data_IF_533672593599
#
_entry.id   IF_533672593599
#
_cell.length_a   1.000
_cell.length_b   1.000
_cell.length_c   1.000
_cell.angle_alpha   90.00
_cell.angle_beta   90.00
_cell.angle_gamma   90.00
#
_symmetry.space_group_name_H-M   'P 1'
#
loop_
_entity.id
_entity.type
_entity.pdbx_description
1 polymer ?
#
# COMPACT_ATOMS: atom_id res chain seq x y z
N UNK A 1 28.46 -51.93 -25.99
CA UNK A 1 27.27 -52.01 -24.73
C UNK A 1 27.37 -50.49 -24.17
N UNK A 2 28.55 -50.14 -23.84
CA UNK A 2 28.75 -48.98 -23.01
C UNK A 2 28.14 -47.69 -23.76
N UNK A 3 28.18 -47.52 -24.68
CA UNK A 3 27.42 -45.95 -25.86
C UNK A 3 26.11 -46.10 -25.41
N UNK A 4 25.23 -47.44 -24.54
CA UNK A 4 24.12 -47.15 -25.34
C UNK A 4 23.32 -47.12 -23.28
N UNK A 5 24.26 -47.23 -22.22
CA UNK A 5 24.49 -46.77 -21.06
C UNK A 5 24.75 -45.54 -20.49
N UNK A 6 25.14 -44.81 -21.38
CA UNK A 6 25.56 -43.45 -21.24
C UNK A 6 24.39 -42.79 -21.72
N UNK A 7 24.02 -42.99 -23.26
CA UNK A 7 22.68 -42.26 -23.68
C UNK A 7 21.67 -42.44 -22.68
N UNK A 8 21.34 -43.83 -22.23
CA UNK A 8 20.16 -43.71 -21.20
C UNK A 8 20.24 -43.04 -19.76
N UNK A 9 21.46 -42.96 -19.46
CA UNK A 9 21.60 -41.93 -18.02
C UNK A 9 21.56 -40.54 -18.37
N UNK A 10 22.31 -39.82 -19.55
CA UNK A 10 21.92 -38.28 -20.02
C UNK A 10 20.16 -38.61 -19.92
N UNK A 11 19.50 -39.17 -20.64
CA UNK A 11 18.18 -38.79 -21.25
C UNK A 11 17.40 -38.96 -19.81
N UNK A 12 18.01 -39.54 -18.77
CA UNK A 12 17.29 -39.87 -17.38
C UNK A 12 17.54 -38.66 -16.78
N UNK A 13 18.94 -38.00 -17.26
CA UNK A 13 19.39 -36.67 -16.38
C UNK A 13 18.55 -35.67 -16.83
N UNK A 14 18.00 -35.59 -18.45
CA UNK A 14 17.00 -34.61 -18.84
C UNK A 14 15.86 -34.44 -18.69
N UNK A 15 15.21 -35.86 -18.30
CA UNK A 15 13.95 -36.09 -17.77
C UNK A 15 13.94 -35.63 -16.66
N UNK A 16 14.40 -36.14 -15.97
CA UNK A 16 15.02 -35.56 -14.54
C UNK A 16 14.33 -33.54 -14.27
N UNK A 17 15.88 -33.24 -14.86
CA UNK A 17 15.42 -31.78 -15.13
C UNK A 17 14.11 -31.24 -15.81
N UNK A 18 13.21 -31.96 -16.76
CA UNK A 18 12.42 -31.55 -16.79
C UNK A 18 11.25 -31.84 -15.78
N UNK A 19 11.36 -32.42 -15.23
CA UNK A 19 10.45 -33.04 -13.74
C UNK A 19 10.68 -32.40 -13.09
N UNK A 20 11.62 -31.26 -12.95
CA UNK A 20 11.22 -30.74 -11.47
C UNK A 20 10.21 -29.74 -11.82
N UNK A 21 9.11 -29.79 -10.16
CA UNK A 21 7.99 -29.09 -10.68
C UNK A 21 8.42 -27.86 -10.13
N UNK A 22 8.06 -26.95 -11.21
CA UNK A 22 8.13 -25.80 -11.58
C UNK A 22 7.05 -24.89 -10.42
N UNK A 23 7.85 -24.52 -9.39
CA UNK A 23 6.85 -24.30 -7.53
C UNK A 23 5.71 -23.39 -8.61
N UNK A 24 4.65 -24.02 -8.41
CA UNK A 24 3.28 -23.50 -8.42
C UNK A 24 3.83 -21.92 -7.42
N UNK A 25 4.30 -20.80 -7.76
CA UNK A 25 3.60 -19.69 -7.12
C UNK A 25 2.20 -19.71 -6.92
N UNK A 26 2.14 -19.40 -5.99
CA UNK A 26 0.65 -19.54 -5.35
C UNK A 26 0.10 -17.98 -6.23
N UNK A 27 0.85 -17.05 -6.33
CA UNK A 27 0.13 -15.92 -6.90
C UNK A 27 1.83 -16.03 -7.88
N UNK A 28 0.91 -15.19 -9.28
CA UNK A 28 1.40 -15.06 -10.67
C UNK A 28 2.62 -14.59 -10.36
N UNK A 29 4.13 -14.82 -10.83
CA UNK A 29 4.91 -14.15 -10.39
C UNK A 29 6.03 -13.10 -11.25
N UNK A 30 4.75 -12.09 -11.33
CA UNK A 30 5.08 -10.88 -10.77
C UNK A 30 6.58 -10.47 -10.08
N UNK A 31 7.42 -9.71 -10.68
CA UNK A 31 8.62 -9.24 -10.28
C UNK A 31 8.70 -7.66 -9.76
N UNK A 32 7.58 -7.10 -10.25
CA UNK A 32 7.48 -5.47 -10.30
C UNK A 32 6.68 -5.04 -8.84
N UNK A 33 6.75 -3.78 -9.04
CA UNK A 33 6.39 -3.14 -7.66
C UNK A 33 5.45 -3.10 -7.32
N UNK A 34 5.09 -3.08 -5.78
CA UNK A 34 3.72 -3.03 -5.04
C UNK A 34 3.55 -2.37 -4.71
N UNK A 35 1.61 -1.54 -4.45
CA UNK A 35 1.58 -0.44 -3.83
C UNK A 35 0.30 -1.10 -3.33
N UNK A 36 -0.32 -0.42 -2.50
CA UNK A 36 -1.39 -0.27 -1.74
C UNK A 36 -1.95 1.31 -1.89
N UNK A 37 -3.26 0.95 -2.15
CA UNK A 37 -4.08 2.54 -1.79
C UNK A 37 -5.16 2.27 -0.87
N UNK A 38 -5.54 2.69 0.22
CA UNK A 38 -6.93 2.78 0.61
C UNK A 38 -7.38 4.60 0.88
N UNK A 39 -8.53 3.75 0.17
CA UNK A 39 -9.91 4.93 -0.24
C UNK A 39 -11.61 4.97 -0.33
N UNK A 40 -11.68 5.73 -0.23
CA UNK A 40 -13.40 5.43 -0.23
C UNK A 40 -13.79 5.30 -1.91
N UNK A 41 -15.06 4.45 -1.60
CA UNK A 41 -15.37 3.84 -3.22
C UNK A 41 -17.18 4.09 -2.62
N UNK A 42 -17.66 5.47 -2.77
CA UNK A 42 -18.79 6.00 -2.43
C UNK A 42 -18.96 5.63 -0.98
N UNK A 43 -20.29 4.99 -0.54
CA UNK A 43 -19.97 4.51 1.18
C UNK A 43 -19.12 3.59 1.49
N UNK A 44 -18.25 2.67 0.90
CA UNK A 44 -17.08 1.81 1.14
C UNK A 44 -15.93 2.43 1.27
N UNK A 45 -15.08 2.03 2.07
CA UNK A 45 -13.69 2.21 2.05
C UNK A 45 -13.01 0.86 1.61
N UNK A 46 -12.16 0.93 1.04
CA UNK A 46 -11.23 -0.39 0.36
C UNK A 46 -9.77 0.15 0.00
N UNK A 47 -9.17 -0.92 0.52
CA UNK A 47 -7.65 -1.57 -0.01
C UNK A 47 -7.42 -1.99 -0.71
N UNK A 48 -6.70 -1.23 -1.94
CA UNK A 48 -6.37 -2.19 -2.97
C UNK A 48 -4.96 -1.80 -3.44
N UNK A 49 -4.34 -3.49 -3.11
CA UNK A 49 -2.73 -3.42 -3.79
C UNK A 49 -2.93 -4.20 -5.32
N UNK A 50 -1.90 -3.48 -5.68
CA UNK A 50 -1.27 -3.58 -6.79
C UNK A 50 -0.13 -4.16 -6.88
N UNK A 51 0.02 -5.16 -7.36
CA UNK A 51 0.95 -6.16 -8.11
C UNK A 51 1.41 -5.63 -9.40
N UNK A 52 2.22 -4.77 -9.53
CA UNK A 52 2.26 -4.62 -11.48
C UNK A 52 3.73 -6.00 -11.54
N UNK A 53 3.18 -6.00 -13.62
CA UNK A 53 4.18 -6.36 -13.87
C UNK A 53 5.63 -6.05 -14.20
N UNK A 54 6.47 -6.43 -14.04
CA UNK A 54 8.06 -5.65 -14.43
C UNK A 54 8.60 -5.65 -16.20
N UNK A 55 7.42 -6.11 -16.96
CA UNK A 55 7.50 -5.88 -18.16
C UNK A 55 6.11 -5.80 -18.63
N UNK A 56 5.74 -4.96 -19.88
CA UNK A 56 4.12 -5.19 -20.65
C UNK A 56 4.74 -5.39 -22.01
N UNK A 57 3.82 -6.10 -22.80
CA UNK A 57 2.78 -6.38 -21.71
C UNK A 57 2.47 -7.18 -21.04
N UNK A 58 1.34 -7.46 -19.74
CA UNK A 58 1.87 -7.77 -18.31
C UNK A 58 0.82 -8.18 -17.97
N UNK A 59 0.41 -8.33 -17.06
CA UNK A 59 -0.66 -9.07 -15.85
C UNK A 59 -0.07 -8.10 -14.52
N UNK A 60 -1.50 -7.11 -14.68
CA UNK A 60 -1.38 -6.74 -13.46
C UNK A 60 -2.57 -7.10 -12.32
N UNK A 61 -1.98 -7.53 -10.92
CA UNK A 61 -2.90 -8.39 -10.16
C UNK A 61 -3.22 -7.50 -9.09
N UNK A 62 -4.52 -7.71 -8.40
CA UNK A 62 -4.77 -6.59 -7.69
C UNK A 62 -5.56 -7.25 -6.47
N UNK A 63 -5.37 -7.14 -5.58
CA UNK A 63 -5.94 -7.55 -4.21
C UNK A 63 -6.89 -6.25 -3.61
N UNK A 64 -8.10 -6.78 -3.37
CA UNK A 64 -9.17 -5.90 -2.63
C UNK A 64 -8.86 -6.43 -0.97
N UNK A 65 -9.16 -5.35 -0.24
CA UNK A 65 -9.21 -5.21 1.12
C UNK A 65 -10.51 -4.44 1.34
N UNK A 66 -11.52 -4.94 1.86
CA UNK A 66 -12.49 -4.46 2.49
C UNK A 66 -12.01 -3.74 3.70
N UNK A 67 -12.61 -2.48 4.24
CA UNK A 67 -11.92 -2.18 5.80
C UNK A 67 -13.40 -1.63 6.52
N UNK A 68 -14.38 -2.53 6.12
CA UNK A 68 -15.86 -2.61 6.84
C UNK A 68 -16.81 -3.67 6.78
N UNK A 69 -18.44 -3.18 6.36
CA UNK A 69 -19.09 -4.02 5.98
C UNK A 69 -18.96 -3.86 4.50
N UNK A 70 -18.75 -5.10 4.12
CA UNK A 70 -18.85 -5.35 2.71
C UNK A 70 -19.57 -6.14 1.64
N UNK A 71 -20.75 -7.16 2.20
CA UNK A 71 -21.29 -8.03 2.23
C UNK A 71 -22.33 -7.44 0.69
N UNK A 72 -22.72 -8.54 -0.11
CA UNK A 72 -23.17 -7.99 -1.03
C UNK A 72 -23.04 -6.63 -1.96
N UNK A 73 -21.79 -6.31 -2.09
CA UNK A 73 -21.10 -5.68 -2.94
C UNK A 73 -20.30 -6.20 -3.85
N UNK A 74 -20.61 -4.97 -5.03
CA UNK A 74 -19.74 -5.88 -5.98
C UNK A 74 -18.93 -4.45 -6.63
N UNK A 75 -18.20 -5.34 -6.75
CA UNK A 75 -16.82 -4.31 -7.14
C UNK A 75 -16.40 -4.48 -8.95
N UNK A 76 -16.60 -3.39 -9.46
CA UNK A 76 -16.29 -3.33 -11.05
C UNK A 76 -14.52 -2.68 -11.01
N UNK A 77 -13.51 -3.43 -12.04
CA UNK A 77 -12.39 -2.95 -12.25
C UNK A 77 -12.20 -2.35 -14.10
N UNK A 78 -11.41 -1.38 -14.19
CA UNK A 78 -10.76 -1.34 -15.30
C UNK A 78 -9.84 -0.71 -15.26
N UNK A 79 -8.70 -1.17 -16.16
CA UNK A 79 -7.45 -0.11 -16.01
C UNK A 79 -7.32 0.47 -17.57
N UNK A 80 -7.13 2.01 -17.48
CA UNK A 80 -6.61 2.61 -18.88
C UNK A 80 -5.50 3.57 -18.58
N UNK A 81 -4.60 3.84 -19.80
CA UNK A 81 -3.86 4.81 -19.96
C UNK A 81 -4.35 6.10 -19.46
N UNK A 82 -3.60 7.06 -18.26
CA UNK A 82 -3.88 8.04 -18.33
C UNK A 82 -4.84 9.14 -19.21
N UNK A 83 -5.45 9.29 -18.94
CA UNK A 83 -6.20 10.75 -19.75
C UNK A 83 -7.33 9.47 -20.79
N UNK A 84 -7.46 8.21 -21.08
CA UNK A 84 -7.98 7.81 -22.56
C UNK A 84 -9.20 7.04 -21.32
N UNK A 85 -10.23 6.90 -21.88
CA UNK A 85 -11.61 6.41 -21.58
C UNK A 85 -11.72 5.60 -21.69
N UNK A 86 -12.06 4.30 -20.13
CA UNK A 86 -12.38 3.04 -19.64
C UNK A 86 -13.19 2.43 -20.74
N UNK A 87 -13.90 2.89 -21.40
CA UNK A 87 -14.95 2.27 -22.14
C UNK A 87 -14.50 1.26 -23.28
N UNK A 88 -14.74 -0.09 -23.98
CA UNK A 88 -13.99 -1.01 -23.97
C UNK A 88 -12.97 -1.60 -23.75
N UNK A 89 -12.48 -0.89 -22.36
CA UNK A 89 -11.06 -2.18 -22.18
C UNK A 89 -11.93 -3.14 -20.92
N UNK A 90 -11.19 -4.29 -21.22
CA UNK A 90 -10.99 -5.39 -20.32
C UNK A 90 -11.94 -4.90 -18.59
N UNK A 91 -13.26 -5.72 -18.08
CA UNK A 91 -13.50 -5.75 -17.14
C UNK A 91 -13.19 -6.92 -15.42
N UNK A 92 -12.66 -6.62 -14.85
CA UNK A 92 -12.59 -7.62 -13.83
C UNK A 92 -14.09 -6.88 -13.11
N UNK A 93 -14.49 -8.00 -12.58
CA UNK A 93 -15.90 -8.27 -11.50
C UNK A 93 -15.30 -9.52 -10.03
N UNK A 94 -15.37 -8.69 -9.09
CA UNK A 94 -15.83 -9.02 -7.52
C UNK A 94 -17.03 -8.80 -7.28
N UNK A 95 -17.86 -10.51 -6.83
CA UNK A 95 -18.98 -10.23 -5.84
C UNK A 95 -18.32 -10.45 -4.45
N UNK A 96 -18.46 -9.76 -3.70
CA UNK A 96 -18.25 -10.17 -2.00
C UNK A 96 -19.40 -11.27 -1.50
N UNK A 97 -18.19 -11.96 -0.87
CA UNK A 97 -19.25 -12.95 -0.14
C UNK A 97 -18.78 -13.13 1.00
N UNK A 98 -19.94 -13.11 2.27
CA UNK A 98 -19.61 -13.25 3.55
C UNK A 98 -18.36 -14.02 4.58
N UNK A 99 -17.59 -13.23 5.30
CA UNK A 99 -16.81 -13.85 5.52
C UNK A 99 -15.15 -13.68 5.19
N UNK A 100 -15.07 -13.08 3.78
CA UNK A 100 -13.80 -13.12 2.65
C UNK A 100 -13.26 -11.95 2.90
N UNK A 101 -12.22 -11.83 3.63
CA UNK A 101 -11.54 -10.71 3.80
C UNK A 101 -10.73 -10.17 2.92
N UNK A 102 -10.28 -10.85 1.78
CA UNK A 102 -9.47 -10.31 0.78
C UNK A 102 -10.11 -11.00 -0.53
N UNK A 103 -9.97 -10.16 -2.11
CA UNK A 103 -10.22 -11.28 -3.16
C UNK A 103 -9.12 -10.75 -3.71
N UNK A 104 -9.22 -11.84 -4.88
CA UNK A 104 -7.92 -11.62 -5.61
C UNK A 104 -8.32 -11.74 -7.33
N UNK A 105 -7.97 -10.67 -8.25
CA UNK A 105 -8.26 -10.00 -9.44
C UNK A 105 -7.40 -9.64 -10.14
N UNK A 106 -7.64 -9.68 -11.74
CA UNK A 106 -6.78 -9.14 -12.26
C UNK A 106 -7.11 -8.46 -13.71
N UNK A 107 -5.94 -7.83 -14.49
CA UNK A 107 -5.99 -7.20 -16.20
C UNK A 107 -5.24 -6.97 -16.25
N UNK A 108 -5.33 -7.01 -17.53
CA UNK A 108 -4.30 -7.28 -18.88
C UNK A 108 -3.74 -5.66 -18.75
N UNK A 109 -2.83 -5.03 -18.82
CA UNK A 109 -1.95 -3.90 -19.31
C UNK A 109 -1.27 -4.11 -20.30
N UNK A 110 -1.38 -3.28 -21.81
CA UNK A 110 -0.30 -3.72 -23.01
C UNK A 110 0.82 -2.71 -23.16
N UNK A 111 1.03 -1.34 -21.94
CA UNK A 111 2.05 -0.91 -22.49
C UNK A 111 2.45 -0.06 -21.28
N UNK A 112 4.00 0.41 -21.33
CA UNK A 112 4.49 1.01 -19.93
C UNK A 112 3.80 2.62 -19.86
N UNK A 113 4.34 3.32 -18.84
CA UNK A 113 3.38 4.69 -18.61
C UNK A 113 2.36 4.86 -17.71
N UNK A 114 2.12 5.81 -17.42
CA UNK A 114 0.99 6.27 -16.31
C UNK A 114 -0.65 5.58 -16.61
N UNK A 115 -0.67 5.27 -15.67
CA UNK A 115 -2.70 4.26 -15.76
C UNK A 115 -3.06 4.56 -14.58
N UNK A 116 -4.28 5.13 -15.15
CA UNK A 116 -5.48 5.06 -14.19
C UNK A 116 -6.68 3.24 -13.84
N UNK A 117 -6.16 3.10 -12.41
CA UNK A 117 -7.56 1.86 -11.97
C UNK A 117 -8.73 2.70 -11.79
N UNK A 118 -9.94 2.38 -12.50
CA UNK A 118 -10.89 2.76 -12.31
C UNK A 118 -11.69 1.62 -10.88
N UNK A 119 -12.14 1.74 -10.15
CA UNK A 119 -12.96 1.21 -8.49
C UNK A 119 -14.46 1.38 -8.82
N UNK A 120 -15.11 0.65 -9.47
CA UNK A 120 -16.45 0.97 -8.87
C UNK A 120 -16.91 0.27 -7.96
N UNK A 121 -17.81 0.29 -7.19
CA UNK A 121 -18.33 -0.23 -6.01
C UNK A 121 -20.05 -0.39 -5.99
N UNK A 122 -20.62 -1.36 -6.05
CA UNK A 122 -21.97 -1.29 -5.99
C UNK A 122 -22.74 -1.93 -4.95
N UNK A 123 -23.56 -1.43 -3.72
CA UNK A 123 -24.00 -2.67 -2.99
C UNK A 123 -25.29 -1.80 -2.13
N UNK A 124 -25.52 -2.59 -0.94
CA UNK A 124 -26.75 -2.16 -0.10
C UNK A 124 -26.97 -0.80 0.62
N UNK A 125 -25.52 0.07 0.86
CA UNK A 125 -25.22 1.25 1.26
C UNK A 125 -25.19 2.29 0.00
N UNK A 126 -24.98 1.93 -1.06
CA UNK A 126 -24.79 2.65 -2.37
C UNK A 126 -23.84 2.28 -3.15
N UNK A 127 -24.12 3.54 -4.17
CA UNK A 127 -22.77 3.42 -5.27
C UNK A 127 -21.82 3.73 -5.41
N UNK A 128 -20.43 3.64 -5.73
CA UNK A 128 -19.30 4.87 -5.44
C UNK A 128 -18.47 4.34 -6.76
N UNK A 129 -17.48 5.62 -6.75
CA UNK A 129 -16.39 5.23 -8.11
C UNK A 129 -15.17 5.93 -7.36
N UNK A 130 -13.85 5.41 -7.87
CA UNK A 130 -12.39 6.09 -7.53
C UNK A 130 -11.46 5.71 -8.73
N UNK A 131 -10.53 6.45 -8.86
CA UNK A 131 -9.58 6.31 -9.25
C UNK A 131 -8.49 6.41 -8.83
N UNK A 132 -7.52 5.15 -8.95
CA UNK A 132 -6.24 4.74 -8.30
C UNK A 132 -5.23 5.07 -9.63
N UNK A 133 -4.37 5.87 -9.43
CA UNK A 133 -3.02 5.87 -10.12
C UNK A 133 -2.21 5.07 -9.81
N UNK A 134 -1.81 4.88 -11.11
CA UNK A 134 -0.57 4.02 -10.91
C UNK A 134 0.69 4.10 -11.92
N UNK A 135 2.15 3.93 -12.25
CA UNK A 135 2.87 3.95 -13.25
C UNK A 135 3.77 2.65 -13.38
N UNK A 136 3.36 1.84 -14.71
CA UNK A 136 4.15 0.62 -15.28
C UNK A 136 5.43 1.59 -15.56
N UNK A 137 6.48 0.56 -15.06
CA UNK A 137 7.95 0.79 -15.54
C UNK A 137 8.51 -0.25 -16.03
N UNK A 138 8.73 -0.68 -17.57
CA UNK A 138 9.50 -2.00 -17.74
C UNK A 138 11.29 -1.77 -17.13
N UNK A 139 11.36 -3.08 -16.11
CA UNK A 139 12.37 -3.34 -15.77
C UNK A 139 13.20 -3.45 -16.80
N UNK A 140 14.42 -3.27 -16.95
CA UNK A 140 15.80 -3.62 -17.22
C UNK A 140 15.95 -5.38 -17.26
N UNK A 141 16.03 -6.16 -18.68
CA UNK A 141 16.25 -7.32 -17.79
C UNK A 141 17.68 -7.78 -16.94
N UNK A 142 17.86 -8.07 -15.93
CA UNK A 142 18.76 -7.76 -14.75
C UNK A 142 19.93 -8.93 -15.75
N UNK A 143 21.17 -8.70 -16.14
CA UNK A 143 22.16 -9.00 -16.32
C UNK A 143 22.41 -10.38 -16.23
N UNK A 144 22.37 -10.85 -14.83
CA UNK A 144 22.42 -12.45 -14.69
C UNK A 144 21.40 -13.01 -15.37
N UNK A 145 20.37 -12.43 -15.78
CA UNK A 145 19.53 -13.60 -16.13
C UNK A 145 19.78 -13.91 -17.43
N UNK A 146 19.76 -12.19 -18.29
CA UNK A 146 20.94 -12.78 -20.08
C UNK A 146 22.10 -13.29 -19.92
N UNK A 147 23.18 -13.47 -19.13
CA UNK A 147 23.72 -14.29 -18.40
C UNK A 147 23.27 -15.73 -18.71
N UNK A 148 22.32 -15.95 -17.57
CA UNK A 148 21.53 -17.61 -17.60
C UNK A 148 21.00 -17.83 -18.99
N UNK A 149 20.56 -16.87 -19.63
CA UNK A 149 19.92 -17.61 -20.84
C UNK A 149 21.00 -17.66 -21.80
N UNK A 150 22.39 -16.98 -21.98
CA UNK A 150 23.20 -17.28 -22.41
C UNK A 150 23.79 -18.70 -22.57
N UNK A 151 24.07 -19.17 -21.11
CA UNK A 151 24.72 -20.12 -20.59
C UNK A 151 23.84 -21.52 -21.20
N UNK A 152 22.50 -21.70 -20.84
CA UNK A 152 21.93 -22.08 -21.24
C UNK A 152 21.47 -22.65 -23.08
N UNK A 153 21.70 -21.36 -22.97
CA UNK A 153 21.93 -21.49 -24.88
C UNK A 153 22.81 -22.45 -25.67
N UNK A 154 24.13 -21.75 -24.99
CA UNK A 154 25.64 -22.53 -25.35
C UNK A 154 25.10 -24.21 -24.88
N UNK A 155 24.50 -24.48 -23.78
CA UNK A 155 24.74 -25.77 -23.41
C UNK A 155 24.05 -26.77 -24.24
N UNK A 156 22.73 -25.85 -24.91
CA UNK A 156 21.91 -26.23 -26.04
C UNK A 156 22.69 -27.10 -27.13
N UNK A 157 23.56 -26.02 -27.98
CA UNK A 157 24.29 -25.91 -28.51
C UNK A 157 25.50 -27.18 -28.64
N UNK A 158 26.17 -27.32 -27.62
CA UNK A 158 26.78 -28.40 -27.43
C UNK A 158 26.29 -29.70 -27.21
N UNK A 159 24.70 -29.74 -26.49
CA UNK A 159 24.57 -31.16 -26.69
C UNK A 159 23.92 -31.64 -27.86
N UNK A 160 23.50 -30.27 -28.61
CA UNK A 160 23.09 -31.03 -30.30
C UNK A 160 24.48 -31.33 -31.19
N UNK A 161 25.64 -30.56 -30.78
CA UNK A 161 26.88 -31.28 -31.44
C UNK A 161 27.08 -32.32 -30.87
N UNK A 162 27.43 -32.73 -29.40
CA UNK A 162 27.06 -34.28 -29.52
C UNK A 162 26.55 -35.22 -29.77
N UNK A 163 25.38 -34.68 -30.42
CA UNK A 163 24.07 -35.92 -31.00
C UNK A 163 24.94 -35.70 -32.19
N UNK A 164 25.14 -34.70 -33.01
CA UNK A 164 25.36 -34.94 -34.30
C UNK A 164 26.47 -35.23 -34.51
N UNK A 165 27.82 -35.12 -33.62
CA UNK A 165 29.29 -35.95 -33.43
C UNK A 165 28.69 -37.78 -33.27
N UNK A 166 27.89 -38.52 -32.28
CA UNK A 166 27.72 -39.23 -32.30
C UNK A 166 27.21 -39.95 -33.50
N UNK A 167 26.14 -39.53 -34.28
CA UNK A 167 25.43 -39.77 -35.23
C UNK A 167 26.10 -39.78 -36.52
N UNK A 168 26.98 -38.93 -36.77
CA UNK A 168 27.73 -38.89 -37.92
C UNK A 168 28.79 -40.05 -37.73
N UNK A 169 29.54 -40.12 -36.22
CA UNK A 169 30.65 -41.31 -36.77
C UNK A 169 30.01 -42.63 -36.39
N UNK A 170 28.41 -42.88 -35.94
CA UNK A 170 27.99 -44.25 -36.17
C UNK A 170 27.33 -44.58 -37.54
N UNK A 171 26.85 -43.56 -38.13
CA UNK A 171 26.61 -43.43 -39.77
C UNK A 171 28.41 -44.29 -40.62
N UNK A 172 29.39 -43.27 -40.07
CA UNK A 172 30.69 -43.82 -40.95
C UNK A 172 31.26 -45.30 -39.81
N UNK A 173 30.50 -45.83 -39.21
CA UNK A 173 31.06 -46.77 -38.83
C UNK A 173 32.78 -46.69 -37.75
N UNK A 174 33.04 -45.63 -37.34
CA UNK A 174 34.55 -45.05 -36.69
C UNK A 174 33.67 -44.48 -35.20
N UNK A 175 34.57 -44.97 -34.51
CA UNK A 175 34.30 -44.23 -33.27
C UNK A 175 34.65 -42.16 -33.30
N UNK A 176 34.01 -42.09 -32.62
CA UNK A 176 34.15 -40.33 -32.56
C UNK A 176 35.59 -40.35 -32.10
N UNK A 177 36.05 -38.93 -32.36
CA UNK A 177 37.38 -38.55 -31.52
C UNK A 177 37.21 -38.65 -30.31
N UNK A 178 37.97 -39.44 -29.18
CA UNK A 178 37.93 -39.16 -27.54
C UNK A 178 38.46 -37.19 -27.58
N UNK A 179 39.31 -36.90 -28.03
CA UNK A 179 39.74 -35.58 -27.78
C UNK A 179 38.43 -34.15 -27.51
N UNK A 180 37.71 -34.71 -28.60
CA UNK A 180 36.15 -33.99 -29.33
C UNK A 180 35.02 -34.46 -28.52
N UNK A 181 34.79 -35.60 -27.96
CA UNK A 181 34.03 -35.93 -26.78
C UNK A 181 34.65 -35.17 -25.06
N UNK A 182 35.66 -35.39 -25.06
CA UNK A 182 36.25 -34.99 -23.35
C UNK A 182 35.83 -33.48 -23.87
N UNK A 183 36.17 -33.08 -25.00
CA UNK A 183 36.42 -31.15 -24.87
C UNK A 183 34.50 -31.02 -24.89
N UNK A 184 33.48 -31.22 -25.74
CA UNK A 184 32.49 -31.27 -25.57
C UNK A 184 31.78 -31.18 -23.99
N UNK A 185 32.39 -32.65 -23.13
CA UNK A 185 31.97 -32.95 -21.95
C UNK A 185 32.26 -32.14 -20.98
N UNK A 186 33.60 -31.93 -20.90
CA UNK A 186 33.93 -30.30 -20.15
C UNK A 186 32.84 -29.15 -20.23
N UNK A 187 33.32 -29.12 -21.36
CA UNK A 187 32.51 -27.41 -22.19
C UNK A 187 30.71 -27.51 -21.10
N UNK A 188 30.09 -28.59 -21.78
CA UNK A 188 29.20 -28.65 -20.87
C UNK A 188 28.69 -29.32 -19.68
N UNK A 189 29.58 -29.44 -18.51
CA UNK A 189 30.41 -29.42 -17.28
C UNK A 189 30.06 -27.94 -16.59
N UNK A 190 31.02 -27.27 -17.40
CA UNK A 190 31.38 -25.94 -17.20
C UNK A 190 29.96 -25.28 -17.24
N UNK A 191 28.88 -25.25 -18.81
CA UNK A 191 28.28 -24.50 -18.63
C UNK A 191 26.81 -24.84 -17.44
N UNK A 192 26.80 -25.95 -17.02
CA UNK A 192 25.85 -26.58 -15.81
C UNK A 192 26.36 -26.00 -14.43
N UNK A 193 27.56 -25.88 -14.41
CA UNK A 193 28.41 -25.09 -13.27
C UNK A 193 27.71 -23.56 -13.21
N UNK A 194 28.16 -22.45 -14.78
CA UNK A 194 27.90 -21.67 -14.11
C UNK A 194 26.58 -21.44 -14.17
N UNK A 195 25.45 -22.45 -15.10
CA UNK A 195 23.97 -22.07 -14.97
C UNK A 195 23.59 -22.49 -13.44
N UNK A 196 24.40 -23.36 -12.54
CA UNK A 196 23.93 -23.08 -11.09
C UNK A 196 24.83 -21.96 -10.56
N UNK A 197 25.57 -21.52 -10.15
CA UNK A 197 26.12 -20.27 -10.17
C UNK A 197 25.39 -18.83 -9.98
N UNK A 198 24.91 -18.71 -11.63
CA UNK A 198 24.13 -17.26 -11.91
C UNK A 198 22.61 -17.83 -10.91
N UNK A 199 21.78 -18.86 -10.80
CA UNK A 199 20.42 -19.38 -10.56
C UNK A 199 20.87 -19.32 -8.86
N UNK A 200 21.63 -19.49 -8.56
CA UNK A 200 21.83 -19.17 -6.80
C UNK A 200 22.17 -17.74 -6.50
N UNK A 201 22.75 -16.81 -7.73
CA UNK A 201 23.28 -15.19 -7.11
C UNK A 201 21.52 -14.91 -7.68
N UNK A 202 20.55 -15.11 -8.87
CA UNK A 202 19.57 -14.98 -8.79
C UNK A 202 18.40 -15.29 -7.87
N UNK A 203 18.72 -16.61 -7.08
CA UNK A 203 17.73 -16.72 -6.01
C UNK A 203 18.32 -15.85 -4.77
N UNK A 204 19.28 -15.55 -4.59
CA UNK A 204 19.67 -14.52 -3.42
C UNK A 204 19.18 -13.21 -3.47
N UNK A 205 19.41 -12.76 -4.95
CA UNK A 205 19.17 -11.53 -4.86
C UNK A 205 17.59 -10.97 -5.16
N UNK A 206 16.89 -12.06 -5.38
CA UNK A 206 15.27 -12.07 -5.78
C UNK A 206 15.02 -12.36 -3.82
N UNK A 207 15.42 -12.72 -3.12
CA UNK A 207 15.30 -12.98 -1.37
C UNK A 207 15.31 -11.88 -1.15
N UNK A 208 16.19 -11.04 -1.88
CA UNK A 208 16.85 -9.23 -1.32
C UNK A 208 15.99 -8.13 -1.92
N UNK A 209 14.94 -8.49 -3.11
CA UNK A 209 13.93 -7.76 -3.40
C UNK A 209 13.04 -7.94 -2.15
N UNK A 210 12.36 -8.33 -1.53
CA UNK A 210 11.30 -8.56 -0.74
C UNK A 210 11.94 -7.50 0.26
N UNK A 211 13.54 -7.02 0.78
CA UNK A 211 13.95 -6.02 1.50
C UNK A 211 14.31 -4.83 1.28
N UNK A 212 14.22 -4.35 -0.25
CA UNK A 212 14.09 -3.40 -0.67
C UNK A 212 12.93 -2.29 -0.26
N UNK A 213 13.04 -2.13 1.26
CA UNK A 213 12.65 -1.20 2.29
C UNK A 213 12.60 0.57 0.17
N UNK A 214 11.35 0.75 0.42
CA UNK A 214 11.51 1.87 -0.92
C UNK A 214 12.94 2.76 0.21
N UNK A 215 13.85 3.30 -0.76
CA UNK A 215 15.00 3.86 -0.01
C UNK A 215 14.31 5.10 0.63
N UNK A 216 14.87 4.78 2.21
CA UNK A 216 14.38 6.11 3.13
C UNK A 216 15.00 6.98 2.51
N UNK A 217 13.82 8.16 2.15
CA UNK A 217 13.82 9.20 1.77
C UNK A 217 15.18 10.14 1.96
N UNK A 218 15.98 9.76 1.82
CA UNK A 218 17.46 10.22 1.60
C UNK A 218 16.33 11.88 1.11
N UNK A 219 16.69 12.72 2.16
CA UNK A 219 16.29 14.18 2.21
C UNK A 219 17.06 15.08 1.43
N UNK A 220 16.63 14.51 0.49
CA UNK A 220 16.85 15.25 -1.12
C UNK A 220 16.39 16.79 -0.45
N UNK A 221 17.39 17.51 -0.54
CA UNK A 221 17.08 19.44 -0.76
C UNK A 221 15.89 19.25 -1.52
N UNK A 222 14.90 19.40 -0.89
CA UNK A 222 13.53 19.94 -1.29
C UNK A 222 13.77 21.10 -2.87
N UNK A 223 14.17 20.88 -3.90
CA UNK A 223 14.34 21.71 -4.95
C UNK A 223 12.65 21.85 -5.25
N UNK A 224 12.27 21.25 -4.23
CA UNK A 224 10.56 20.77 -3.99
C UNK A 224 9.80 21.36 -4.98
N UNK A 225 8.93 20.95 -5.60
CA UNK A 225 7.34 21.30 -6.36
C UNK A 225 7.03 21.95 -5.46
N UNK A 226 6.27 23.29 -5.77
CA UNK A 226 5.44 24.42 -5.11
C UNK A 226 4.54 23.49 -4.08
N UNK A 227 4.13 23.91 -3.05
CA UNK A 227 3.49 23.89 -2.57
C UNK A 227 1.79 23.95 -3.14
N UNK A 228 0.89 22.94 -2.89
CA UNK A 228 -0.41 22.76 -3.92
C UNK A 228 -1.26 23.72 -2.86
N UNK A 229 -2.74 24.12 -3.68
CA UNK A 229 -3.67 25.22 -3.13
C UNK A 229 -4.68 23.86 -2.57
N UNK A 230 -5.33 24.37 -2.13
CA UNK A 230 -6.91 23.49 -1.77
C UNK A 230 -7.92 24.57 -1.59
N UNK A 231 -8.98 24.39 -2.56
CA UNK A 231 -10.04 24.28 -2.65
C UNK A 231 -11.10 23.55 -2.13
N UNK A 232 -12.06 24.05 -0.71
CA UNK A 232 -13.18 23.12 -0.68
C UNK A 232 -14.35 23.30 -1.01
N UNK A 233 -14.96 22.43 -1.41
CA UNK A 233 -16.87 22.97 -1.88
C UNK A 233 -17.75 21.99 -1.18
N UNK A 234 -18.59 22.40 -0.65
CA UNK A 234 -19.84 21.68 -0.07
C UNK A 234 -21.15 21.06 -1.10
N UNK A 235 -21.66 19.92 -1.23
CA UNK A 235 -22.80 19.90 -1.71
C UNK A 235 -23.75 18.81 -0.85
N UNK A 236 -24.83 19.47 -0.69
CA UNK A 236 -25.49 20.84 -1.10
C UNK A 236 -24.11 22.22 -0.13
N UNK A 237 -24.71 23.44 -0.67
CA UNK A 237 -23.57 24.88 -0.40
C UNK A 237 -23.99 25.50 0.89
N UNK A 238 -25.33 24.90 1.48
CA UNK A 238 -25.26 25.36 2.65
C UNK A 238 -25.42 23.27 3.87
N UNK A 239 -24.65 23.00 3.87
CA UNK A 239 -24.95 21.93 4.51
C UNK A 239 -25.48 21.87 5.95
N UNK A 240 -26.45 21.00 6.35
CA UNK A 240 -27.18 21.05 7.66
C UNK A 240 -27.06 19.71 8.21
N UNK A 241 -26.07 20.25 10.34
CA UNK A 241 -26.11 18.86 11.05
C UNK A 241 -27.16 17.63 11.03
N UNK A 242 -26.24 16.88 11.21
CA UNK A 242 -27.34 15.52 10.88
C UNK A 242 -27.49 15.05 9.54
N UNK A 243 -27.65 15.43 8.31
CA UNK A 243 -27.57 15.47 7.06
C UNK A 243 -26.17 15.23 6.49
N UNK A 244 -26.16 14.02 5.71
CA UNK A 244 -24.97 14.01 4.42
C UNK A 244 -24.34 14.99 4.14
N UNK A 245 -23.48 15.61 3.80
CA UNK A 245 -22.75 16.49 2.93
C UNK A 245 -21.53 15.78 1.89
N UNK A 246 -21.29 15.91 0.50
CA UNK A 246 -20.51 15.60 0.03
C UNK A 246 -19.50 17.12 0.01
N UNK A 247 -17.99 16.50 0.48
CA UNK A 247 -16.88 17.72 -0.06
C UNK A 247 -16.23 16.99 -1.02
N UNK A 248 -16.09 18.31 -1.77
CA UNK A 248 -15.09 18.10 -2.96
C UNK A 248 -13.74 19.23 -2.64
N UNK A 249 -12.33 18.36 -2.92
CA UNK A 249 -11.33 19.16 -2.74
C UNK A 249 -10.88 18.96 -3.97
N UNK A 250 -10.29 20.24 -3.93
CA UNK A 250 -9.58 20.34 -5.89
C UNK A 250 -7.90 20.73 -5.43
N UNK A 251 -7.02 20.31 -5.71
CA UNK A 251 -6.28 20.94 -5.43
C UNK A 251 -5.34 21.26 -6.95
N UNK A 252 -4.62 21.99 -6.63
CA UNK A 252 -3.72 22.83 -7.64
C UNK A 252 -2.37 23.03 -6.81
N UNK A 253 -1.32 23.13 -8.04
CA UNK A 253 0.13 23.41 -8.33
C UNK A 253 0.23 24.80 -8.07
N UNK A 254 1.29 25.11 -6.95
CA UNK A 254 0.83 26.40 -6.76
C UNK A 254 1.77 27.27 -7.39
N UNK A 255 2.46 27.15 -8.76
CA UNK A 255 3.18 27.30 -9.27
C UNK A 255 2.67 27.87 -10.70
N UNK A 256 1.70 26.41 -10.98
CA UNK A 256 1.48 26.41 -11.90
C UNK A 256 -0.20 26.73 -12.25
N UNK A 257 -0.65 26.81 -11.32
CA UNK A 257 -2.33 26.43 -11.06
C UNK A 257 -3.17 25.39 -11.92
N UNK A 258 -1.74 24.22 -12.63
CA UNK A 258 -2.67 23.05 -13.06
C UNK A 258 -3.20 22.59 -11.66
N UNK A 259 -4.22 21.19 -12.29
CA UNK A 259 -4.79 20.22 -11.06
C UNK A 259 -3.09 19.31 -10.83
N UNK A 260 -3.32 18.98 -9.65
CA UNK A 260 -2.11 18.04 -9.24
C UNK A 260 -2.39 16.73 -9.23
N UNK A 261 -1.89 16.02 -10.47
CA UNK A 261 -2.12 14.59 -10.31
C UNK A 261 -0.58 14.06 -9.96
N UNK A 262 0.67 14.20 -9.37
CA UNK A 262 1.74 13.83 -8.64
C UNK A 262 1.72 13.40 -7.30
N UNK A 263 0.48 13.48 -6.71
CA UNK A 263 0.13 12.58 -5.39
C UNK A 263 1.10 10.69 -4.86
N UNK A 264 1.34 10.73 -4.31
CA UNK A 264 2.12 9.76 -3.74
C UNK A 264 1.27 8.62 -2.80
N UNK A 265 0.95 7.57 -2.80
CA UNK A 265 0.08 7.21 -1.38
C UNK A 265 1.57 6.88 -0.18
N UNK A 266 0.86 7.70 0.91
CA UNK A 266 1.73 8.10 1.92
C UNK A 266 0.79 7.20 3.30
N UNK A 267 1.20 6.03 3.92
CA UNK A 267 0.46 5.71 4.42
C UNK A 267 -0.57 4.68 3.91
N UNK A 268 -0.56 3.97 2.82
CA UNK A 268 -1.25 3.61 2.23
C UNK A 268 -2.71 4.07 1.73
N UNK A 269 -2.98 5.68 1.48
CA UNK A 269 -3.75 6.56 1.14
C UNK A 269 -3.15 7.92 0.19
N UNK A 270 -3.48 8.01 -0.69
CA UNK A 270 -3.19 9.50 -1.28
C UNK A 270 -3.58 10.83 -0.93
N UNK A 271 -4.68 10.85 0.27
CA UNK A 271 -4.58 11.58 1.07
C UNK A 271 -5.47 11.20 2.54
N UNK A 272 -4.92 12.32 3.61
CA UNK A 272 -5.47 11.45 4.63
C UNK A 272 -6.34 13.10 4.91
N UNK A 273 -7.97 12.46 5.37
CA UNK A 273 -8.24 13.48 5.43
C UNK A 273 -9.20 14.00 6.48
N UNK A 274 -8.46 14.91 7.51
CA UNK A 274 -8.81 14.78 9.12
C UNK A 274 -10.18 16.04 9.12
N UNK A 275 -11.23 15.78 9.49
CA UNK A 275 -12.39 16.57 9.52
C UNK A 275 -12.52 17.11 11.23
N UNK A 276 -12.28 17.68 11.58
CA UNK A 276 -12.70 18.22 12.94
C UNK A 276 -13.55 19.76 13.04
N UNK A 277 -14.63 19.92 13.85
CA UNK A 277 -15.55 20.66 14.35
C UNK A 277 -14.44 22.01 15.23
N UNK A 278 -14.96 23.36 15.86
CA UNK A 278 -14.02 24.27 16.13
C UNK A 278 -13.77 23.30 18.25
N UNK A 279 -14.81 22.66 18.18
CA UNK A 279 -14.91 22.25 19.83
C UNK A 279 -13.80 21.17 19.53
N UNK A 280 -13.78 20.25 18.63
CA UNK A 280 -13.13 18.81 19.14
C UNK A 280 -14.23 18.00 19.33
N UNK A 281 -15.64 18.32 19.11
CA UNK A 281 -16.43 16.85 19.71
C UNK A 281 -16.65 16.39 18.48
N UNK A 282 -16.57 16.78 17.18
CA UNK A 282 -16.50 15.94 16.06
C UNK A 282 -15.78 15.99 15.42
N UNK A 283 -14.91 14.52 15.30
CA UNK A 283 -13.69 13.88 15.14
C UNK A 283 -14.23 12.60 13.52
N UNK A 284 -13.53 12.99 12.28
CA UNK A 284 -13.47 12.10 11.35
C UNK A 284 -11.89 11.89 10.27
N UNK A 285 -11.53 10.83 10.45
CA UNK A 285 -10.61 10.49 9.82
C UNK A 285 -10.67 9.62 8.12
N UNK A 286 -10.82 10.44 6.93
CA UNK A 286 -11.51 10.02 5.71
C UNK A 286 -10.36 9.90 4.55
N UNK A 287 -10.52 8.62 3.66
CA UNK A 287 -9.49 8.76 2.72
C UNK A 287 -10.56 8.84 0.98
N UNK A 288 -10.59 10.75 0.98
CA UNK A 288 -11.04 11.01 -0.27
C UNK A 288 -11.04 10.10 -1.73
N UNK A 289 -12.29 10.02 -2.23
CA UNK A 289 -12.05 9.22 -3.75
C UNK A 289 -11.57 10.12 -4.30
N UNK A 290 -10.43 9.74 -5.31
CA UNK A 290 -9.92 10.35 -6.42
C UNK A 290 -11.16 10.67 -7.21
N UNK A 291 -11.58 11.33 -8.30
CA UNK A 291 -12.60 11.28 -9.34
C UNK A 291 -11.43 12.09 -10.98
N UNK A 292 -10.67 12.88 -10.68
CA UNK A 292 -9.71 13.24 -11.82
C UNK A 292 -8.44 13.63 -10.94
N UNK A 293 -7.71 14.33 -11.95
CA UNK A 293 -6.39 14.60 -11.64
C UNK A 293 -6.67 15.72 -10.74
N UNK A 294 -6.52 16.09 -9.66
CA UNK A 294 -6.63 17.14 -8.62
C UNK A 294 -7.77 17.42 -8.06
N UNK A 295 -8.45 16.41 -8.17
CA UNK A 295 -10.07 16.36 -7.46
C UNK A 295 -10.41 14.95 -6.96
N UNK A 296 -10.81 15.19 -5.47
CA UNK A 296 -11.37 14.23 -4.85
C UNK A 296 -12.48 14.28 -4.01
N UNK A 297 -13.34 13.47 -3.90
CA UNK A 297 -14.49 13.66 -2.98
C UNK A 297 -14.64 12.63 -1.90
N UNK A 298 -15.76 12.98 -0.81
CA UNK A 298 -16.05 12.30 0.16
C UNK A 298 -17.71 12.79 0.81
N UNK A 299 -17.80 11.53 1.40
CA UNK A 299 -19.51 12.22 1.80
C UNK A 299 -19.18 12.34 3.29
N UNK A 300 -19.34 12.93 4.31
CA UNK A 300 -19.47 12.42 5.85
C UNK A 300 -20.59 13.19 6.02
N UNK A 301 -21.37 12.85 7.34
CA UNK A 301 -22.52 13.92 8.07
C UNK A 301 -22.14 14.59 9.02
N UNK A 302 -21.97 15.86 9.01
CA UNK A 302 -21.74 17.05 10.59
C UNK A 302 -22.69 16.89 11.48
N UNK A 303 -22.11 15.85 12.77
CA UNK A 303 -23.05 15.94 13.84
C UNK A 303 -23.98 16.82 14.54
N UNK A 304 -23.47 18.53 14.34
CA UNK A 304 -23.71 19.70 14.85
C UNK A 304 -23.61 20.96 14.30
N UNK A 305 -24.22 22.06 14.55
CA UNK A 305 -23.91 23.26 13.59
C UNK A 305 -23.17 23.28 13.97
N UNK A 306 -22.01 24.33 13.11
CA UNK A 306 -20.71 24.98 13.35
C UNK A 306 -19.96 25.08 12.41
N UNK A 307 -18.59 25.70 12.52
CA UNK A 307 -17.23 26.10 11.69
C UNK A 307 -17.31 24.39 11.91
N UNK A 308 -16.21 23.82 10.80
CA UNK A 308 -15.34 22.57 10.58
C UNK A 308 -14.08 23.04 9.87
N UNK A 309 -12.93 22.45 10.46
CA UNK A 309 -11.99 22.69 9.10
C UNK A 309 -11.48 21.00 9.07
N UNK A 310 -10.93 20.81 7.37
CA UNK A 310 -10.47 19.83 7.03
C UNK A 310 -8.97 20.00 6.97
N UNK A 311 -8.50 19.17 7.09
CA UNK A 311 -7.05 19.27 7.29
C UNK A 311 -6.42 17.74 6.26
N UNK A 312 -5.97 18.18 4.98
CA UNK A 312 -5.98 17.48 3.81
C UNK A 312 -4.04 17.34 3.97
N UNK A 313 -3.77 16.08 4.51
CA UNK A 313 -2.74 15.50 4.37
C UNK A 313 -2.74 14.53 3.33
N UNK A 314 -1.36 15.03 1.92
CA UNK A 314 -1.21 14.29 0.85
C UNK A 314 0.18 14.33 0.84
N UNK A 315 0.96 13.57 0.39
CA UNK A 315 2.71 13.84 -0.44
C UNK A 315 3.14 13.34 -1.15
N UNK A 316 3.28 14.81 -1.82
CA UNK A 316 3.05 14.94 -3.77
C UNK A 316 5.02 14.21 -3.75
N UNK A 317 5.16 13.47 -5.22
CA UNK A 317 6.34 13.00 -5.91
C UNK A 317 7.81 14.33 -5.73
N UNK A 318 8.68 13.86 -5.40
CA UNK A 318 9.73 14.41 -4.73
C UNK A 318 9.56 16.12 -4.09
N UNK A 319 8.66 16.30 -3.28
CA UNK A 319 8.20 17.51 -2.42
C UNK A 319 7.73 16.95 -0.78
N UNK A 320 7.66 15.44 -0.77
CA UNK A 320 7.33 15.11 0.43
C UNK A 320 5.99 15.73 0.87
N UNK A 321 5.60 15.43 2.36
CA UNK A 321 4.13 15.96 3.17
C UNK A 321 3.83 16.98 3.29
N UNK A 322 2.55 17.37 2.81
CA UNK A 322 2.24 18.83 2.88
C UNK A 322 0.76 18.69 3.47
N UNK A 323 0.62 19.56 4.57
CA UNK A 323 -1.03 19.60 5.07
C UNK A 323 -1.60 20.78 4.18
N UNK A 324 -2.93 20.62 3.85
CA UNK A 324 -3.39 21.97 3.06
C UNK A 324 -4.94 22.23 4.40
N UNK A 325 -5.45 23.21 4.21
CA UNK A 325 -6.59 23.25 5.11
C UNK A 325 -8.04 24.26 3.95
N UNK A 326 -8.61 23.39 4.51
CA UNK A 326 -10.12 24.31 4.26
C UNK A 326 -11.19 24.19 5.00
N UNK A 327 -12.38 25.06 5.18
CA UNK A 327 -13.29 25.10 6.10
C UNK A 327 -14.68 25.00 5.43
N UNK A 328 -15.75 24.37 6.30
CA UNK A 328 -17.50 25.04 5.63
C UNK A 328 -17.85 24.86 7.40
N UNK A 329 -18.85 25.20 7.25
CA UNK A 329 -19.87 25.44 7.90
C UNK A 329 -21.28 24.79 8.24
N UNK A 330 -21.51 24.00 8.77
CA UNK A 330 -22.89 23.15 9.42
C UNK A 330 -24.08 24.63 9.50
N UNK A 331 -25.17 24.31 9.08
CA UNK A 331 -25.79 25.21 9.79
C UNK A 331 -26.93 24.05 10.61
N UNK A 332 -28.09 24.46 11.08
CA UNK A 332 -29.38 23.92 11.71
C UNK A 332 -29.34 24.25 13.15
N UNK A 333 -29.60 23.33 13.76
CA UNK A 333 -30.40 24.20 15.49
C UNK A 333 -29.64 22.87 16.22
N UNK A 334 -28.68 23.26 17.39
CA UNK A 334 -28.31 21.98 18.21
C UNK A 334 -27.40 23.26 19.02
N UNK A 335 -27.36 22.61 20.37
CA UNK A 335 -26.13 23.07 21.47
C UNK A 335 -24.80 22.55 20.90
N UNK A 336 -23.99 23.26 20.58
CA UNK A 336 -22.16 22.85 20.70
C UNK A 336 -21.87 21.65 21.66
N UNK A 337 -21.56 20.41 21.10
CA UNK A 337 -21.31 19.34 22.19
C UNK A 337 -20.21 20.22 23.36
N UNK A 338 -20.54 20.18 24.77
CA UNK A 338 -19.92 20.57 25.30
C UNK A 338 -18.40 19.52 25.53
N UNK A 339 -17.58 20.10 25.87
CA UNK A 339 -16.22 19.40 26.14
C UNK A 339 -15.50 18.43 25.65
N UNK A 340 -14.44 18.97 25.91
CA UNK A 340 -12.82 18.44 25.80
C UNK A 340 -13.01 16.96 26.75
N UNK A 341 -13.06 16.22 25.93
CA UNK A 341 -12.09 14.98 25.93
C UNK A 341 -11.32 15.03 27.41
N UNK A 342 -11.36 13.86 28.47
CA UNK A 342 -10.57 13.83 29.69
C UNK A 342 -9.05 13.93 29.02
N UNK A 343 -8.28 14.10 29.91
CA UNK A 343 -6.86 14.15 29.98
C UNK A 343 -6.16 12.44 30.26
N UNK A 344 -4.85 12.39 30.55
CA UNK A 344 -4.49 10.70 30.35
C UNK A 344 -5.18 9.95 31.82
N UNK A 345 -5.51 8.65 31.24
CA UNK A 345 -5.68 8.10 32.39
C UNK A 345 -6.72 6.95 31.77
N UNK A 346 -7.57 6.09 32.72
CA UNK A 346 -8.18 4.72 31.76
C UNK A 346 -9.71 4.86 31.57
N UNK A 347 -9.96 5.15 30.32
CA UNK A 347 -11.91 4.74 29.70
C UNK A 347 -11.89 3.31 29.33
N UNK A 348 -13.38 3.14 29.14
CA UNK A 348 -13.68 2.29 28.28
C UNK A 348 -14.22 2.48 26.97
N UNK A 349 -13.92 1.70 26.00
CA UNK A 349 -14.47 2.41 24.68
C UNK A 349 -14.40 0.81 23.68
N UNK A 350 -15.18 0.84 23.36
CA UNK A 350 -15.75 -0.52 22.61
C UNK A 350 -15.82 -1.69 23.23
N UNK A 351 -15.81 -1.81 24.58
CA UNK A 351 -15.41 -2.91 25.23
C UNK A 351 -13.80 -2.91 25.98
N UNK A 352 -13.02 -1.99 25.63
CA UNK A 352 -11.80 -2.06 25.93
C UNK A 352 -11.55 -1.07 26.97
N UNK A 353 -10.81 -1.09 27.78
CA UNK A 353 -10.10 -0.58 28.97
C UNK A 353 -8.67 -0.22 28.02
N UNK A 354 -8.46 1.56 28.05
CA UNK A 354 -7.47 1.86 27.57
C UNK A 354 -7.07 2.83 28.41
N UNK A 355 -5.71 2.29 29.12
CA UNK A 355 -4.92 3.10 29.91
C UNK A 355 -4.40 4.19 29.17
N UNK A 356 -4.01 5.82 29.68
CA UNK A 356 -2.92 6.35 28.59
C UNK A 356 -2.50 7.07 29.81
N UNK A 357 -0.91 6.88 29.35
CA UNK A 357 -0.11 7.48 29.90
C UNK A 357 1.11 8.39 29.49
N UNK A 358 1.04 9.79 29.69
CA UNK A 358 2.28 10.59 29.24
C UNK A 358 3.75 9.94 30.13
N UNK A 359 4.87 9.99 29.04
CA UNK A 359 6.04 10.42 29.89
C UNK A 359 7.09 11.48 29.62
N UNK A 360 7.38 12.38 30.21
CA UNK A 360 7.28 13.09 31.46
C UNK A 360 5.55 13.36 31.76
N UNK A 361 5.02 13.05 32.75
CA UNK A 361 3.46 13.03 33.09
C UNK A 361 3.01 14.06 32.55
N UNK A 362 4.03 15.64 32.55
CA UNK A 362 3.66 16.72 32.26
C UNK A 362 4.58 16.94 30.88
N UNK A 363 4.47 16.93 29.66
CA UNK A 363 5.21 17.16 28.85
C UNK A 363 5.58 18.78 28.17
N UNK A 364 6.75 18.79 27.69
CA UNK A 364 7.11 20.68 27.65
C UNK A 364 7.33 21.00 26.51
N UNK A 365 7.17 21.88 25.94
CA UNK A 365 7.37 22.25 24.74
C UNK A 365 8.75 22.04 24.32
N UNK A 366 9.38 21.76 23.19
CA UNK A 366 10.68 21.12 22.51
C UNK A 366 11.12 20.32 23.18
N UNK A 367 10.22 19.59 23.93
CA UNK A 367 10.82 18.29 24.48
C UNK A 367 10.45 16.93 24.02
N UNK A 368 11.24 16.03 24.13
CA UNK A 368 10.54 14.53 23.24
C UNK A 368 9.74 14.34 25.04
N UNK A 369 8.42 13.72 24.24
CA UNK A 369 7.53 12.96 25.29
C UNK A 369 7.27 12.03 24.46
N UNK A 370 6.86 10.54 25.54
CA UNK A 370 5.69 9.44 24.94
C UNK A 370 4.40 9.65 25.63
N UNK A 371 3.88 8.77 24.35
CA UNK A 371 2.07 8.76 25.18
C UNK A 371 2.44 6.72 24.50
N UNK A 372 1.57 5.90 26.02
CA UNK A 372 1.63 5.13 25.68
C UNK A 372 0.17 4.97 26.27
N UNK A 373 -0.20 4.09 25.07
CA UNK A 373 -1.78 3.65 25.13
C UNK A 373 -1.70 1.86 25.37
N UNK A 374 -2.19 1.49 26.56
CA UNK A 374 -2.24 -0.12 26.97
C UNK A 374 -3.86 -0.48 27.06
N UNK A 375 -3.85 -1.53 26.12
CA UNK A 375 -5.58 -1.76 26.21
C UNK A 375 -5.58 -3.24 27.22
N UNK A 376 -6.63 -3.64 27.22
CA UNK A 376 -7.25 -4.36 28.35
C UNK A 376 -8.67 -4.67 28.14
N UNK A 377 -8.65 -5.75 27.48
CA UNK A 377 -10.22 -6.47 27.49
C UNK A 377 -10.69 -7.75 29.08
N UNK A 378 -11.58 -7.21 29.61
CA UNK A 378 -11.91 -8.15 31.09
C UNK A 378 -10.92 -8.39 32.08
N UNK A 379 -10.08 -7.32 31.97
CA UNK A 379 -9.05 -7.16 32.83
C UNK A 379 -7.45 -8.03 32.28
N UNK A 380 -7.77 -8.84 30.91
CA UNK A 380 -6.70 -9.23 30.53
C UNK A 380 -6.02 -8.50 29.41
N UNK A 381 -4.50 -8.75 29.31
CA UNK A 381 -4.38 -7.84 28.15
C UNK A 381 -4.43 -8.06 26.87
N UNK A 382 -4.71 -6.95 25.92
CA UNK A 382 -4.95 -7.41 24.62
C UNK A 382 -3.59 -7.23 23.75
N UNK A 383 -3.57 -8.58 23.11
CA UNK A 383 -1.91 -8.66 22.06
C UNK A 383 -2.43 -8.74 20.89
N UNK A 384 -3.45 -8.02 20.52
CA UNK A 384 -3.56 -8.97 19.10
C UNK A 384 -4.31 -7.59 18.31
N UNK A 385 -4.19 -6.44 18.70
CA UNK A 385 -4.46 -4.96 17.77
C UNK A 385 -3.96 -5.20 16.12
N UNK A 386 -4.87 -5.01 15.37
CA UNK A 386 -4.26 -5.08 13.82
C UNK A 386 -4.12 -3.65 13.28
N UNK A 387 -2.67 -4.29 12.35
CA UNK A 387 -2.46 -2.47 11.42
C UNK A 387 -3.21 -2.26 10.98
N UNK A 388 -3.46 -0.41 10.68
CA UNK A 388 -4.18 0.15 10.24
C UNK A 388 -3.82 1.14 9.59
N UNK A 389 -3.95 0.66 8.36
CA UNK A 389 -2.88 1.86 7.22
C UNK A 389 -1.45 1.62 7.45
N UNK A 390 -1.23 0.26 7.11
CA UNK A 390 0.48 -0.03 7.58
C UNK A 390 0.66 0.14 8.88
N UNK A 391 0.04 0.77 9.55
CA UNK A 391 1.09 1.03 11.41
C UNK A 391 -0.13 0.54 12.09
N UNK A 392 0.67 0.21 13.38
CA UNK A 392 0.22 -0.01 14.48
C UNK A 392 -0.77 0.88 15.24
N UNK A 393 -0.87 2.39 14.91
CA UNK A 393 -1.88 3.38 15.55
C UNK A 393 -1.51 4.37 14.65
N UNK A 394 -2.29 5.43 14.71
CA UNK A 394 -2.01 7.00 14.67
C UNK A 394 -2.59 7.97 15.17
N UNK A 395 -2.11 8.90 15.25
CA UNK A 395 -2.32 9.83 16.38
C UNK A 395 -2.76 11.34 15.60
N UNK A 396 -3.77 11.93 15.93
CA UNK A 396 -3.62 13.57 15.71
C UNK A 396 -3.92 14.11 17.29
N UNK A 397 -2.96 15.61 15.89
CA UNK A 397 -3.18 16.63 17.30
C UNK A 397 -3.01 17.91 16.95
N UNK A 398 -3.80 18.47 17.54
CA UNK A 398 -4.53 19.83 17.53
C UNK A 398 -4.51 20.71 18.62
N UNK A 399 -3.65 21.97 18.58
CA UNK A 399 -3.88 23.20 19.66
C UNK A 399 -5.26 23.11 19.87
N UNK A 400 -5.35 23.97 21.18
CA UNK A 400 -6.52 24.10 21.05
C UNK A 400 -7.24 25.57 20.17
N UNK A 401 -6.08 26.06 20.34
CA UNK A 401 -6.39 27.64 19.17
C UNK A 401 -6.02 27.17 17.73
N UNK A 402 -6.35 26.35 17.44
CA UNK A 402 -6.22 26.00 15.63
C UNK A 402 -5.00 25.95 15.08
N UNK A 403 -3.70 26.70 15.59
CA UNK A 403 -2.66 27.63 15.50
C UNK A 403 -1.58 25.81 14.58
N UNK A 404 -1.70 25.14 15.36
CA UNK A 404 -0.83 23.23 15.21
C UNK A 404 -1.90 22.38 15.42
N UNK A 405 -1.74 21.71 13.83
CA UNK A 405 -2.20 20.55 13.45
C UNK A 405 -0.81 19.50 13.27
N UNK A 406 -1.08 17.88 13.69
CA UNK A 406 -0.03 16.88 12.97
C UNK A 406 -0.90 16.01 13.10
N UNK A 407 -0.21 14.94 12.28
CA UNK A 407 -0.63 13.49 12.13
C UNK A 407 0.47 12.88 12.39
N UNK A 408 0.62 11.58 13.35
CA UNK A 408 1.66 11.02 14.31
C UNK A 408 1.90 9.77 13.74
N UNK A 409 2.27 9.22 13.49
CA UNK A 409 1.96 7.50 13.49
C UNK A 409 2.83 6.59 15.51
N UNK A 410 2.37 5.79 15.34
CA UNK A 410 3.06 5.02 16.10
C UNK A 410 4.28 4.79 16.00
N UNK A 411 5.36 4.45 17.69
CA UNK A 411 6.68 4.47 17.35
C UNK A 411 6.61 2.76 17.36
N UNK A 412 6.46 2.10 16.06
CA UNK A 412 6.27 0.20 16.07
C UNK A 412 6.57 0.62 14.30
N UNK A 413 7.25 -0.55 14.09
CA UNK A 413 7.66 -0.79 12.34
C UNK A 413 6.49 -0.94 11.69
N UNK A 414 6.42 -0.27 10.55
CA UNK A 414 5.31 -0.57 9.45
C UNK A 414 5.13 -1.93 9.52
N UNK A 415 3.69 -2.43 9.46
CA UNK A 415 3.14 -3.82 8.63
C UNK A 415 3.62 -4.07 7.61
N UNK A 416 4.35 -4.96 6.93
CA UNK A 416 4.50 -5.22 5.46
C UNK A 416 3.51 -5.09 4.69
N UNK A 417 3.69 -5.04 3.59
CA UNK A 417 2.55 -4.72 2.48
C UNK A 417 1.92 -5.74 2.42
N UNK A 418 1.02 -6.17 1.83
CA UNK A 418 0.08 -7.17 1.23
C UNK A 418 -0.28 -8.26 2.20
N UNK A 419 -0.37 -9.65 1.87
CA UNK A 419 -0.76 -10.77 2.40
C UNK A 419 0.28 -10.78 3.97
N UNK A 420 1.21 -10.19 3.77
CA UNK A 420 2.61 -11.00 4.26
C UNK A 420 2.54 -9.50 5.60
N UNK A 421 1.54 -8.82 6.06
CA UNK A 421 1.15 -7.82 7.11
C UNK A 421 0.20 -8.56 7.58
N UNK A 422 -0.30 -9.38 7.03
CA UNK A 422 -2.09 -9.74 7.48
C UNK A 422 -2.20 -10.58 9.18
N UNK A 423 -0.79 -11.10 9.23
CA UNK A 423 -0.31 -11.79 10.64
C UNK A 423 0.05 -10.87 11.53
N UNK A 424 0.39 -9.94 11.15
CA UNK A 424 1.18 -8.79 11.88
C UNK A 424 0.22 -8.18 13.12
N UNK A 425 0.61 -8.17 14.33
CA UNK A 425 -0.29 -8.02 15.44
C UNK A 425 0.72 -6.97 16.51
N UNK A 426 -0.32 -5.77 17.04
CA UNK A 426 0.57 -4.97 18.36
C UNK A 426 -0.29 -5.08 19.43
N UNK A 427 0.24 -4.61 20.71
CA UNK A 427 -0.14 -4.41 22.15
C UNK A 427 0.41 -5.66 22.58
N UNK A 428 0.26 -5.41 24.34
CA UNK A 428 -0.67 -4.37 24.42
C UNK A 428 -0.60 -2.83 25.11
N UNK A 429 0.53 -2.92 24.82
CA UNK A 429 1.26 -1.38 24.65
C UNK A 429 1.64 -0.97 23.31
N UNK A 430 0.83 0.39 22.78
CA UNK A 430 1.12 1.24 21.40
C UNK A 430 1.48 2.51 21.72
N UNK A 431 2.94 3.09 21.79
CA UNK A 431 3.44 3.86 21.96
C UNK A 431 3.79 4.80 20.33
N UNK A 432 3.39 6.16 21.06
CA UNK A 432 3.93 7.83 20.11
C UNK A 432 4.69 8.41 20.78
N UNK A 433 5.99 8.66 19.93
CA UNK A 433 7.22 9.55 20.59
C UNK A 433 6.85 10.84 19.89
N UNK A 434 6.59 12.22 20.72
CA UNK A 434 6.47 13.42 19.81
C UNK A 434 6.98 14.50 20.79
N UNK A 435 7.74 15.01 19.85
CA UNK A 435 7.92 16.67 20.27
C UNK A 435 7.07 17.93 20.30
N UNK A 436 6.39 18.07 21.08
CA UNK A 436 5.21 19.48 20.97
C UNK A 436 5.55 20.68 20.70
N UNK A 437 6.16 21.33 20.02
CA UNK A 437 6.28 22.46 18.89
C UNK A 437 6.45 24.03 20.36
N UNK A 438 4.85 23.78 20.79
CA UNK A 438 4.75 25.02 21.58
C UNK A 438 4.02 24.89 22.41
N UNK A 439 4.04 25.48 23.89
CA UNK A 439 3.13 25.00 24.77
C UNK A 439 1.09 25.27 24.38
N UNK A 440 0.82 24.84 25.59
CA UNK A 440 -0.87 25.34 25.41
C UNK A 440 -1.59 23.78 25.84
N UNK A 441 -2.70 24.10 25.62
CA UNK A 441 -3.67 22.50 25.41
C UNK A 441 -3.63 22.17 23.67
N UNK A 442 -3.25 20.52 23.86
CA UNK A 442 -3.41 19.82 22.90
C UNK A 442 -5.04 19.06 23.12
N UNK A 443 -5.96 18.85 21.82
CA UNK A 443 -6.43 18.00 21.84
C UNK A 443 -5.67 16.87 21.11
N UNK A 444 -6.25 15.37 21.19
CA UNK A 444 -5.70 14.88 20.19
C UNK A 444 -6.69 13.29 20.42
N UNK A 445 -6.55 12.88 19.06
CA UNK A 445 -7.11 11.50 18.73
C UNK A 445 -6.36 10.63 18.38
N UNK A 446 -5.84 8.90 19.63
CA UNK A 446 -5.54 8.13 18.86
C UNK A 446 -6.41 7.28 18.36
N UNK A 447 -5.97 6.47 17.62
CA UNK A 447 -6.72 5.45 16.31
C UNK A 447 -6.12 4.62 16.62
N UNK A 448 -6.49 3.17 16.36
CA UNK A 448 -6.35 1.60 16.44
C UNK A 448 -7.36 0.94 16.14
N UNK A 449 -7.04 -0.24 15.57
CA UNK A 449 -7.80 -1.20 14.51
C UNK A 449 -7.70 -2.43 15.75
N UNK A 450 -9.05 -2.88 16.23
CA UNK A 450 -9.24 -4.12 17.13
C UNK A 450 -10.54 -4.94 16.62
N UNK A 451 -10.41 -6.17 16.38
CA UNK A 451 -11.13 -7.01 15.99
C UNK A 451 -11.82 -6.59 14.51
N UNK A 452 -11.05 -6.25 13.69
CA UNK A 452 -11.72 -5.37 12.27
C UNK A 452 -12.32 -4.07 12.46
N UNK A 453 -12.10 -3.53 13.76
CA UNK A 453 -13.36 -2.19 13.72
C UNK A 453 -12.02 -0.75 14.60
N UNK A 454 -12.04 0.18 13.62
CA UNK A 454 -11.72 1.34 14.35
C UNK A 454 -11.91 1.95 15.48
N UNK A 455 -10.81 1.75 16.70
CA UNK A 455 -11.41 2.97 17.93
C UNK A 455 -10.74 4.07 18.32
N UNK A 456 -11.16 4.78 18.41
CA UNK A 456 -10.61 6.17 18.56
C UNK A 456 -11.20 6.78 20.25
N UNK A 457 -9.67 7.07 20.70
CA UNK A 457 -9.47 7.44 21.89
C UNK A 457 -9.21 9.22 22.34
N UNK A 458 -10.32 9.86 21.93
CA UNK A 458 -10.17 11.01 22.30
C UNK A 458 -9.57 11.47 23.49
N UNK A 459 -8.52 12.34 23.83
CA UNK A 459 -7.82 12.96 24.99
C UNK A 459 -7.32 14.35 25.16
N UNK A 460 -7.25 14.82 26.16
CA UNK A 460 -6.59 16.22 25.79
C UNK A 460 -5.67 16.43 26.49
N UNK A 461 -4.82 17.48 25.95
CA UNK A 461 -3.20 17.00 27.04
C UNK A 461 -2.59 18.36 26.87
N UNK A 462 -2.11 19.06 28.24
CA UNK A 462 -1.33 20.24 28.69
C UNK A 462 0.00 20.57 28.52
N UNK A 463 0.64 20.75 27.66
CA UNK A 463 1.88 20.99 27.36
C UNK A 463 2.38 22.76 28.02
N UNK A 464 3.48 22.54 28.70
CA UNK A 464 4.02 23.23 29.33
C UNK A 464 4.78 24.10 28.89
N UNK A 465 5.63 24.94 29.37
CA UNK A 465 6.61 25.44 28.46
C UNK A 465 8.26 25.01 28.99
#
# INVERSE_FOLDING_TARGET
MRARAWARSLLSALLLALALPGGALAHGGNTGPIQIYTQAVGPYELGVLLEMPSVTPGTLYIDLYPQGAFDGVTVRLRAAPRGQPFDGRPEAVVNAAPQVAIYYTQLGVDQAGDWDLEVRAEGPQGNGRTLIPFTLVNAPIPGTTLALGGVLGLLALLLVASIVLSATAAARRRAAPRWAVSLLGYAMFACVVAAAVLGVQQYLQGGNLTAAAAPAAATAPSSGRPHANLTLATTPTAPQAGRPVTLTLDLFDGATGLPVDDLTPHHEALMHLIVLDQTGGFFAHLHPARLAPGRYVIALTPDRPGRYTAYAEIARQESGTQILTGEFQAYGHGEPAAAAAPGPGPRVIDGLTISVAAEPGQPRAGQPATLTFSFAAGGQPVTDMQPWLGMAGHLIARRDDGAFFSHIHAAAPMAPLGPAGTGVIYGPDIRFAYTFPQPGRYQLWAQFRHAGRIVTVPLTLDVSA
#
